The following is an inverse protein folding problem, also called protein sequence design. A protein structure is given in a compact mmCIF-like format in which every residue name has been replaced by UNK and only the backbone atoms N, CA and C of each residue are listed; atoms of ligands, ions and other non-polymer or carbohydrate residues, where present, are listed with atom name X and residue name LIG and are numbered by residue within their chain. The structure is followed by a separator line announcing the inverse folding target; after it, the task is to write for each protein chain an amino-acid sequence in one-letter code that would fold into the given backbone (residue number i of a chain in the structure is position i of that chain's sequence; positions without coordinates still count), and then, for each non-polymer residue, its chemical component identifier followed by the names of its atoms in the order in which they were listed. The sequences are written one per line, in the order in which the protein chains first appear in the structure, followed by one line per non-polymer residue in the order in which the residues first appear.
data_IF_161416022738
#
_entry.id   IF_161416022738
#
_cell.length_a   1.000
_cell.length_b   1.000
_cell.length_c   1.000
_cell.angle_alpha   90.00
_cell.angle_beta   90.00
_cell.angle_gamma   90.00
#
_symmetry.space_group_name_H-M   'P 1'
#
loop_
_entity.id
_entity.type
_entity.pdbx_description
1 polymer ?
#
# COMPACT_ATOMS: atom_id res chain seq x y z
N UNK A 1 20.27 -11.44 -14.45
CA UNK A 1 20.02 -10.42 -13.97
C UNK A 1 20.87 -10.31 -12.13
N UNK A 2 21.54 -9.60 -11.61
CA UNK A 2 21.91 -9.76 -10.99
C UNK A 2 21.31 -9.65 -9.71
N UNK A 3 21.35 -10.20 -8.30
CA UNK A 3 20.59 -9.98 -7.63
C UNK A 3 20.73 -8.19 -6.99
N UNK A 4 21.90 -7.91 -6.81
CA UNK A 4 21.72 -6.21 -6.86
C UNK A 4 21.25 -5.37 -8.06
N UNK A 5 21.43 -5.86 -9.13
CA UNK A 5 20.76 -4.67 -9.55
C UNK A 5 19.10 -5.09 -9.63
N UNK A 6 18.48 -6.14 -9.93
CA UNK A 6 17.57 -6.43 -8.89
C UNK A 6 16.74 -5.41 -7.47
N UNK A 7 17.59 -5.54 -6.70
CA UNK A 7 17.35 -4.59 -5.95
C UNK A 7 17.06 -3.34 -5.94
N UNK A 8 18.24 -2.93 -6.24
CA UNK A 8 18.13 -1.89 -6.71
C UNK A 8 17.26 -1.16 -7.49
N UNK A 9 16.55 -1.52 -8.39
CA UNK A 9 15.16 -1.23 -9.29
C UNK A 9 14.18 -1.41 -8.58
N UNK A 10 14.18 -2.36 -7.66
CA UNK A 10 12.45 -2.38 -6.41
C UNK A 10 13.13 -0.97 -5.82
N UNK A 11 14.05 -1.01 -5.35
CA UNK A 11 14.19 0.10 -4.30
C UNK A 11 14.12 1.64 -5.12
N UNK A 12 14.29 1.60 -6.04
CA UNK A 12 14.66 3.04 -7.17
C UNK A 12 12.69 3.28 -7.61
N UNK A 13 12.20 1.70 -7.85
CA UNK A 13 11.00 1.97 -8.30
C UNK A 13 10.47 2.61 -7.22
N UNK A 14 10.48 1.51 -5.74
CA UNK A 14 9.84 2.55 -4.97
C UNK A 14 10.30 3.83 -4.49
N UNK A 15 11.41 4.56 -4.34
CA UNK A 15 11.50 6.22 -4.52
C UNK A 15 10.92 6.83 -5.30
N UNK A 16 10.83 6.47 -7.00
CA UNK A 16 10.65 6.98 -7.76
C UNK A 16 9.03 7.51 -7.44
N UNK A 17 7.97 6.24 -7.19
CA UNK A 17 6.76 6.13 -6.78
C UNK A 17 6.05 6.91 -5.46
N UNK A 18 6.77 6.74 -4.76
CA UNK A 18 6.80 7.66 -3.36
C UNK A 18 7.45 8.92 -3.08
N UNK A 19 8.26 9.65 -4.27
CA UNK A 19 8.76 11.02 -5.11
C UNK A 19 7.53 11.61 -5.51
N UNK A 20 6.78 10.57 -6.42
CA UNK A 20 5.54 11.41 -7.51
C UNK A 20 4.12 11.37 -7.01
N UNK A 21 3.94 10.60 -5.56
CA UNK A 21 3.01 10.56 -4.76
C UNK A 21 3.17 11.82 -3.93
N UNK A 22 4.17 12.75 -3.33
CA UNK A 22 4.37 13.63 -2.91
C UNK A 22 3.72 15.18 -2.94
N UNK A 23 3.01 15.85 -2.47
CA UNK A 23 2.25 16.99 -2.43
C UNK A 23 3.15 17.91 -3.17
N UNK A 24 4.22 18.10 -2.93
CA UNK A 24 5.27 18.91 -3.65
C UNK A 24 6.06 18.92 -4.67
N UNK A 25 5.86 17.88 -4.84
CA UNK A 25 6.61 16.94 -6.63
C UNK A 25 5.40 17.52 -7.17
N UNK A 26 3.95 17.12 -7.01
CA UNK A 26 2.47 17.76 -7.75
C UNK A 26 2.47 18.67 -8.01
N UNK A 27 2.32 19.48 -6.81
CA UNK A 27 2.27 20.95 -7.09
C UNK A 27 3.37 21.47 -7.76
N UNK A 28 4.37 21.20 -7.47
CA UNK A 28 5.68 21.51 -8.90
C UNK A 28 4.86 21.34 -10.63
N UNK A 29 4.81 19.93 -10.76
CA UNK A 29 4.38 19.42 -11.69
C UNK A 29 3.16 20.15 -12.09
N UNK A 30 1.97 20.40 -11.56
CA UNK A 30 0.92 21.04 -11.86
C UNK A 30 1.62 22.61 -12.36
N UNK A 31 2.33 23.34 -11.18
CA UNK A 31 2.36 24.62 -12.00
C UNK A 31 3.26 24.87 -13.23
N UNK A 32 4.29 23.59 -13.57
CA UNK A 32 4.57 23.56 -14.83
C UNK A 32 4.24 23.14 -16.32
N UNK A 33 2.77 22.24 -15.69
CA UNK A 33 1.86 21.61 -16.93
C UNK A 33 0.15 22.18 -16.81
N UNK A 34 0.05 23.01 -16.95
CA UNK A 34 -1.81 23.50 -17.18
C UNK A 34 -2.15 22.65 -17.10
N UNK A 35 -3.57 22.09 -15.95
CA UNK A 35 -4.24 21.08 -16.66
C UNK A 35 -3.94 19.79 -16.88
N UNK A 36 -2.58 19.64 -16.23
CA UNK A 36 -2.12 17.90 -15.89
C UNK A 36 -2.50 17.55 -14.65
N UNK A 37 -3.23 18.31 -13.31
CA UNK A 37 -3.89 18.03 -12.66
C UNK A 37 -5.08 16.90 -12.91
N UNK A 38 -5.88 17.16 -13.51
CA UNK A 38 -6.86 15.97 -13.59
C UNK A 38 -6.64 14.77 -14.18
N UNK A 39 -5.55 14.70 -14.60
CA UNK A 39 -4.84 13.44 -15.29
C UNK A 39 -3.47 12.94 -14.49
N UNK A 40 -3.23 13.77 -13.72
CA UNK A 40 -2.42 13.30 -12.87
C UNK A 40 -2.27 11.82 -12.33
N UNK A 41 -3.43 11.53 -11.95
CA UNK A 41 -3.28 9.88 -10.95
C UNK A 41 -3.56 8.89 -11.73
N UNK A 42 -4.29 9.60 -12.98
CA UNK A 42 -4.71 8.37 -14.10
C UNK A 42 -2.95 7.93 -14.54
N UNK A 43 -2.33 8.80 -15.16
CA UNK A 43 -0.67 8.71 -15.30
C UNK A 43 0.22 8.23 -14.65
N UNK A 44 -0.22 8.77 -13.31
CA UNK A 44 0.82 8.01 -12.19
C UNK A 44 0.24 6.25 -12.27
N UNK A 45 -0.90 5.73 -11.94
CA UNK A 45 -1.10 4.85 -11.98
C UNK A 45 -0.76 3.95 -13.37
N UNK A 46 -1.05 4.25 -14.55
CA UNK A 46 -0.59 3.76 -15.60
C UNK A 46 0.80 3.88 -15.22
N UNK A 47 1.75 5.06 -15.52
CA UNK A 47 2.80 4.96 -15.28
C UNK A 47 3.62 3.86 -14.02
N UNK A 48 2.96 3.53 -12.89
CA UNK A 48 3.28 2.31 -12.21
C UNK A 48 3.17 1.28 -12.51
N UNK A 49 2.09 0.89 -13.38
CA UNK A 49 1.94 -0.54 -13.85
C UNK A 49 2.71 -0.28 -14.67
N UNK A 50 3.05 0.02 -15.73
CA UNK A 50 3.77 0.04 -16.52
C UNK A 50 5.23 -0.40 -16.52
N UNK A 51 6.05 0.51 -15.01
CA UNK A 51 6.96 0.41 -15.02
C UNK A 51 7.08 -1.39 -13.34
N UNK A 52 6.30 -1.42 -13.17
CA UNK A 52 6.40 -2.25 -12.10
C UNK A 52 5.81 -4.03 -13.12
N UNK A 53 4.86 -4.37 -14.01
CA UNK A 53 4.76 -5.41 -14.77
C UNK A 53 6.12 -5.83 -15.39
N UNK A 54 6.84 -5.37 -16.02
CA UNK A 54 8.56 -5.85 -16.81
C UNK A 54 9.52 -6.33 -14.87
N UNK A 55 9.70 -5.23 -14.19
CA UNK A 55 10.27 -5.65 -13.23
C UNK A 55 9.53 -6.45 -12.31
N UNK A 56 8.31 -7.19 -12.39
CA UNK A 56 8.19 -8.33 -11.59
C UNK A 56 7.87 -9.54 -12.49
N UNK A 57 8.00 -9.29 -13.55
CA UNK A 57 8.28 -10.54 -14.67
C UNK A 57 9.73 -10.66 -14.68
N UNK A 58 10.23 -9.92 -14.39
CA UNK A 58 11.98 -9.74 -14.17
C UNK A 58 12.56 -10.50 -13.28
N UNK A 59 11.80 -10.01 -11.73
CA UNK A 59 12.16 -10.77 -10.46
C UNK A 59 11.47 -12.30 -10.85
N UNK A 60 10.30 -12.62 -11.60
CA UNK A 60 10.03 -14.03 -11.70
C UNK A 60 10.78 -14.51 -12.59
N UNK A 61 11.36 -14.16 -13.57
CA UNK A 61 12.03 -15.03 -14.29
C UNK A 61 13.62 -15.05 -13.93
N UNK A 62 14.27 -14.58 -12.86
CA UNK A 62 15.40 -14.08 -12.12
C UNK A 62 15.95 -15.73 -11.87
N UNK A 63 15.12 -16.68 -11.46
CA UNK A 63 15.31 -17.61 -11.00
C UNK A 63 15.82 -17.98 -9.85
N UNK A 64 16.39 -18.84 -8.82
CA UNK A 64 17.14 -18.87 -7.76
C UNK A 64 17.04 -19.83 -6.71
N UNK A 65 17.69 -20.12 -5.36
CA UNK A 65 17.50 -21.42 -4.53
C UNK A 65 16.38 -20.68 -3.81
N UNK A 66 15.07 -21.87 -3.37
CA UNK A 66 14.15 -21.35 -2.82
C UNK A 66 14.56 -21.36 -1.27
N UNK A 67 14.71 -19.94 -0.47
CA UNK A 67 14.92 -19.43 0.40
C UNK A 67 13.88 -19.47 1.84
N UNK A 68 12.78 -19.35 1.42
CA UNK A 68 11.34 -19.67 2.06
C UNK A 68 10.25 -20.70 1.82
N UNK A 69 9.66 -21.21 2.13
CA UNK A 69 8.67 -22.08 1.50
C UNK A 69 7.50 -22.39 2.71
N UNK A 70 5.94 -22.51 2.68
CA UNK A 70 5.39 -22.45 2.98
C UNK A 70 4.64 -24.60 3.19
N UNK A 71 5.09 -25.26 4.02
CA UNK A 71 5.35 -26.30 3.74
C UNK A 71 4.57 -26.98 4.97
N UNK A 72 3.95 -28.18 4.82
CA UNK A 72 3.12 -29.01 6.02
C UNK A 72 2.32 -28.27 6.45
N UNK A 73 1.63 -28.29 7.73
CA UNK A 73 0.61 -27.24 8.73
C UNK A 73 0.90 -25.91 8.08
N UNK A 74 2.09 -24.89 7.86
CA UNK A 74 2.58 -24.03 7.16
C UNK A 74 1.76 -23.04 5.92
N UNK A 75 0.98 -24.23 5.16
CA UNK A 75 -0.23 -24.10 4.17
C UNK A 75 -0.84 -23.38 4.92
N UNK A 76 -1.93 -24.09 5.86
CA UNK A 76 -2.92 -23.83 6.61
C UNK A 76 -2.52 -22.44 6.72
N UNK A 77 -1.89 -21.87 7.15
CA UNK A 77 -1.11 -19.86 7.92
C UNK A 77 -1.64 -19.54 6.28
N UNK A 78 -0.83 -20.21 5.50
CA UNK A 78 -0.59 -19.51 4.07
C UNK A 78 -2.23 -18.76 3.69
N UNK A 79 -2.59 -19.90 3.89
CA UNK A 79 -4.71 -19.68 3.29
C UNK A 79 -4.93 -19.09 3.91
N UNK A 80 -4.72 -19.27 5.46
CA UNK A 80 -5.54 -17.94 6.78
C UNK A 80 -4.71 -16.51 6.36
N UNK A 81 -3.63 -16.04 6.05
CA UNK A 81 -3.27 -15.35 5.50
C UNK A 81 -4.07 -14.63 4.64
N UNK A 82 -3.57 -15.53 3.60
CA UNK A 82 -4.69 -15.11 1.83
C UNK A 82 -6.10 -14.76 2.34
N UNK A 83 -7.07 -15.74 2.68
CA UNK A 83 -8.47 -14.93 3.40
C UNK A 83 -8.75 -13.38 4.19
N UNK A 84 -7.49 -13.48 5.18
CA UNK A 84 -7.55 -12.05 6.24
C UNK A 84 -7.28 -11.09 5.21
N UNK A 85 -6.34 -11.08 3.96
CA UNK A 85 -5.84 -10.08 3.16
C UNK A 85 -7.18 -9.96 2.52
N UNK A 86 -7.88 -10.62 1.69
CA UNK A 86 -9.01 -10.75 1.50
C UNK A 86 -10.15 -9.78 1.73
N UNK A 87 -10.07 -10.52 2.42
CA UNK A 87 -11.19 -10.12 3.88
C UNK A 87 -10.85 -8.25 4.57
N UNK A 88 -9.60 -7.96 4.44
CA UNK A 88 -9.65 -6.56 4.23
C UNK A 88 -9.35 -5.85 3.25
N UNK A 89 -9.06 -6.21 2.08
CA UNK A 89 -9.12 -5.52 1.15
C UNK A 89 -11.04 -5.40 0.61
N UNK A 90 -11.59 -5.79 0.63
CA UNK A 90 -12.97 -6.34 0.86
C UNK A 90 -13.55 -5.15 1.78
N UNK A 91 -12.90 -5.27 3.01
CA UNK A 91 -13.59 -4.04 4.15
C UNK A 91 -12.67 -2.91 3.76
N UNK A 92 -11.93 -2.32 3.46
CA UNK A 92 -11.62 -0.93 3.17
C UNK A 92 -12.49 -0.84 1.65
N UNK A 93 -12.27 -1.48 0.50
CA UNK A 93 -12.78 -0.89 -0.60
C UNK A 93 -14.50 -0.33 -0.33
N UNK A 94 -14.63 -0.72 0.66
CA UNK A 94 -16.45 0.16 1.31
C UNK A 94 -16.47 1.40 1.66
N UNK A 95 -14.93 1.80 2.10
CA UNK A 95 -14.56 3.41 2.04
C UNK A 95 -14.02 4.14 1.31
N UNK A 96 -12.85 3.19 0.62
CA UNK A 96 -12.13 3.61 -0.41
C UNK A 96 -12.81 3.47 -1.69
N UNK A 97 -13.23 5.38 -2.53
CA UNK A 97 -13.80 5.15 -3.62
C UNK A 97 -12.88 5.26 -4.45
N UNK A 98 -13.04 3.69 -4.92
CA UNK A 98 -12.08 3.01 -6.12
C UNK A 98 -11.92 3.80 -7.43
N UNK A 99 -13.10 4.72 -7.82
CA UNK A 99 -13.18 5.93 -9.33
C UNK A 99 -12.24 6.92 -8.74
N UNK A 100 -12.00 6.80 -7.26
CA UNK A 100 -11.17 8.00 -6.82
C UNK A 100 -9.82 7.66 -6.72
N UNK A 101 -9.53 6.21 -6.33
CA UNK A 101 -8.63 5.81 -6.37
C UNK A 101 -7.50 5.59 -7.62
N UNK A 102 -8.06 5.35 -8.63
CA UNK A 102 -7.68 4.64 -10.07
C UNK A 102 -7.92 6.30 -11.41
N UNK A 103 -8.53 7.22 -10.43
CA UNK A 103 -7.95 8.52 -10.93
C UNK A 103 -9.36 8.98 -11.68
N UNK A 104 -10.17 8.14 -12.45
CA UNK A 104 -11.07 8.38 -13.19
C UNK A 104 -12.25 9.42 -12.58
N UNK A 105 -12.35 9.68 -11.01
CA UNK A 105 -12.97 11.37 -10.79
C UNK A 105 -12.50 12.41 -10.61
N UNK A 106 -10.98 12.31 -10.53
CA UNK A 106 -10.44 13.53 -11.19
C UNK A 106 -10.55 13.76 -12.54
N UNK A 107 -10.91 13.37 -12.97
CA UNK A 107 -10.54 13.00 -14.89
C UNK A 107 -11.94 13.42 -14.86
N UNK A 108 -13.04 13.28 -14.41
CA UNK A 108 -14.39 13.86 -14.63
C UNK A 108 -14.92 15.21 -13.78
N UNK A 109 -14.26 15.45 -12.51
CA UNK A 109 -14.51 16.42 -11.37
C UNK A 109 -13.51 17.40 -11.31
N UNK A 110 -12.36 17.33 -11.89
CA UNK A 110 -11.08 18.29 -12.02
C UNK A 110 -10.91 18.72 -10.07
N UNK A 111 -11.44 17.89 -9.57
CA UNK A 111 -11.01 18.03 -8.06
C UNK A 111 -9.84 17.02 -7.62
N UNK A 112 -8.67 17.51 -7.48
CA UNK A 112 -7.57 16.56 -6.43
C UNK A 112 -7.18 16.73 -5.46
N UNK A 113 -8.29 16.27 -4.40
CA UNK A 113 -7.79 16.19 -2.95
C UNK A 113 -6.44 15.31 -2.95
N UNK A 114 -5.83 15.85 -1.77
CA UNK A 114 -4.35 15.68 -1.28
C UNK A 114 -4.76 14.33 -0.84
N UNK A 115 -5.62 14.04 -0.07
CA UNK A 115 -5.52 12.48 0.69
C UNK A 115 -6.21 11.43 0.21
N UNK A 116 -6.41 10.78 0.13
CA UNK A 116 -7.21 8.91 -0.13
C UNK A 116 -8.45 9.14 0.24
N UNK A 117 -8.26 9.76 2.03
CA UNK A 117 -9.17 10.19 2.83
C UNK A 117 -9.83 11.01 3.04
N UNK A 118 -9.91 12.14 2.89
CA UNK A 118 -10.74 13.88 2.97
C UNK A 118 -11.68 13.30 4.00
N UNK A 119 -12.37 12.81 4.18
CA UNK A 119 -13.97 12.11 4.94
C UNK A 119 -13.28 12.67 6.64
N UNK A 120 -13.94 13.58 7.35
CA UNK A 120 -13.53 13.74 8.88
C UNK A 120 -14.46 12.82 9.48
N UNK A 121 -14.99 11.91 8.95
CA UNK A 121 -15.59 10.47 9.62
C UNK A 121 -14.03 9.31 10.03
N UNK A 122 -13.26 10.06 11.35
CA UNK A 122 -12.50 8.35 11.76
C UNK A 122 -13.58 7.57 12.36
N UNK A 123 -14.33 6.93 11.44
CA UNK A 123 -15.18 5.73 12.03
C UNK A 123 -14.49 4.55 12.09
N UNK A 124 -14.52 4.09 13.87
CA UNK A 124 -14.04 2.56 14.03
C UNK A 124 -14.94 1.71 13.68
N UNK A 125 -15.57 1.71 12.95
CA UNK A 125 -16.44 0.65 12.42
C UNK A 125 -15.76 -0.53 11.50
N UNK A 126 -16.35 -1.70 11.39
CA UNK A 126 -15.55 -2.54 10.43
C UNK A 126 -14.33 -3.04 10.42
N UNK A 127 -13.40 -3.10 9.24
CA UNK A 127 -12.24 -3.35 9.47
C UNK A 127 -11.28 -2.12 9.86
N UNK A 128 -11.63 -0.89 9.81
CA UNK A 128 -11.02 0.28 10.71
C UNK A 128 -11.35 0.65 12.24
N UNK A 129 -12.02 -0.13 12.53
CA UNK A 129 -12.13 -0.83 14.18
C UNK A 129 -10.94 -1.54 14.59
N UNK A 130 -10.43 -2.29 13.38
CA UNK A 130 -9.38 -3.42 14.03
C UNK A 130 -8.36 -2.64 13.57
N UNK A 131 -7.94 -2.78 12.30
CA UNK A 131 -6.48 -1.59 11.76
C UNK A 131 -6.76 -0.53 11.22
N UNK A 132 -5.84 0.71 11.19
CA UNK A 132 -6.03 1.99 11.13
C UNK A 132 -5.85 1.81 8.93
N UNK A 133 -5.24 0.63 8.72
CA UNK A 133 -4.04 0.89 7.37
C UNK A 133 -4.99 -0.76 6.91
N UNK A 134 -6.15 -0.80 6.57
CA UNK A 134 -6.28 -2.44 6.46
C UNK A 134 -5.97 -3.12 4.72
N UNK A 135 -5.67 -1.41 4.01
CA UNK A 135 -4.88 -2.36 2.49
C UNK A 135 -3.75 -2.33 2.47
N UNK A 136 -3.33 -1.67 3.48
CA UNK A 136 -1.69 -1.64 3.70
C UNK A 136 -1.27 -3.16 4.70
N UNK A 137 -1.94 -3.70 5.44
CA UNK A 137 -1.78 -4.58 6.27
C UNK A 137 -2.50 -5.86 5.35
N UNK A 138 -3.61 -6.19 4.62
CA UNK A 138 -3.67 -6.81 3.19
C UNK A 138 -2.63 -6.97 2.56
N UNK A 139 -1.99 -5.79 1.96
CA UNK A 139 -1.03 -5.81 1.05
C UNK A 139 0.37 -6.93 1.40
N UNK A 140 0.76 -6.87 2.93
CA UNK A 140 1.74 -6.94 3.45
C UNK A 140 1.22 -8.64 3.87
N UNK A 141 0.07 -9.44 4.18
CA UNK A 141 -0.16 -9.85 4.27
C UNK A 141 -0.22 -11.01 2.75
N UNK A 142 -0.98 -10.41 1.92
CA UNK A 142 -0.37 -10.94 0.40
C UNK A 142 0.63 -10.79 -0.39
N UNK A 143 1.50 -10.35 0.26
CA UNK A 143 3.00 -10.47 0.01
C UNK A 143 4.21 -11.69 0.49
N UNK A 144 3.40 -12.25 1.96
CA UNK A 144 4.29 -12.79 2.16
C UNK A 144 3.00 -14.64 1.97
N UNK A 145 2.14 -14.60 1.56
CA UNK A 145 1.18 -15.34 1.23
C UNK A 145 0.93 -15.84 -0.44
N UNK A 146 0.98 -15.22 -1.28
CA UNK A 146 0.70 -15.72 -2.40
C UNK A 146 1.72 -16.26 -3.01
N UNK A 147 2.68 -16.81 -2.79
CA UNK A 147 3.72 -17.97 -3.08
C UNK A 147 3.62 -18.74 -2.32
N UNK A 148 3.57 -20.30 -2.72
CA UNK A 148 3.98 -21.12 -1.64
C UNK A 148 5.26 -21.65 -1.93
N UNK A 149 5.96 -21.17 -2.47
CA UNK A 149 7.82 -20.90 -2.43
C UNK A 149 8.65 -19.07 -2.87
N UNK A 150 9.27 -19.36 -2.06
CA UNK A 150 10.01 -18.01 -2.62
C UNK A 150 11.62 -18.15 -2.23
N UNK A 151 11.89 -17.80 -4.17
CA UNK A 151 12.96 -18.04 -4.67
C UNK A 151 13.76 -16.81 -3.87
N UNK A 152 14.91 -16.64 -3.76
CA UNK A 152 15.62 -15.78 -3.46
C UNK A 152 15.36 -13.97 -3.74
N UNK A 153 15.14 -14.04 -4.98
CA UNK A 153 14.47 -12.81 -6.30
C UNK A 153 13.33 -12.43 -5.33
N UNK A 154 12.19 -13.04 -5.44
CA UNK A 154 10.82 -12.99 -4.94
C UNK A 154 10.91 -12.61 -3.55
N UNK A 155 12.21 -13.36 -2.71
CA UNK A 155 11.83 -12.86 -1.02
C UNK A 155 12.94 -11.45 -0.67
N UNK A 156 13.35 -11.28 -1.73
CA UNK A 156 14.13 -10.24 -1.64
C UNK A 156 13.25 -8.57 -1.98
N UNK A 157 12.45 -9.02 -3.18
CA UNK A 157 11.41 -7.71 -3.59
C UNK A 157 10.54 -7.77 -2.55
N UNK A 158 9.95 -9.19 -1.87
CA UNK A 158 8.95 -8.89 -0.45
C UNK A 158 9.70 -8.57 0.78
N UNK A 159 10.85 -8.78 0.65
CA UNK A 159 11.19 -7.62 2.03
C UNK A 159 11.49 -6.03 1.48
N UNK A 160 11.30 -5.35 0.19
CA UNK A 160 11.31 -4.46 0.02
C UNK A 160 10.25 -3.25 0.08
N UNK A 161 9.30 -4.57 -0.65
CA UNK A 161 8.20 -4.14 -0.84
C UNK A 161 7.15 -3.82 0.82
N UNK A 162 7.54 -4.87 1.44
CA UNK A 162 7.24 -4.73 2.83
C UNK A 162 7.97 -3.74 4.11
N UNK A 163 8.90 -3.22 3.88
CA UNK A 163 9.87 -1.91 4.23
C UNK A 163 8.97 -0.81 3.76
N UNK A 164 8.74 -1.04 2.22
CA UNK A 164 8.26 0.17 1.90
C UNK A 164 6.71 0.43 2.05
N UNK A 165 6.18 -0.40 2.23
CA UNK A 165 4.49 -0.17 2.62
C UNK A 165 4.74 0.07 4.61
N UNK A 166 5.24 -0.01 5.15
CA UNK A 166 5.26 0.17 6.38
C UNK A 166 5.75 1.79 6.65
N UNK A 167 6.98 2.09 5.85
CA UNK A 167 7.58 3.65 5.37
C UNK A 167 6.24 4.36 5.26
N UNK A 168 5.85 3.80 4.12
CA UNK A 168 4.39 4.71 3.57
C UNK A 168 3.12 4.75 4.54
N UNK A 169 2.75 3.98 5.37
CA UNK A 169 2.13 3.82 6.34
C UNK A 169 2.26 4.81 7.38
N UNK A 170 3.96 5.00 7.91
CA UNK A 170 4.08 5.83 8.85
C UNK A 170 3.87 7.79 8.39
N UNK A 171 4.72 7.68 7.05
CA UNK A 171 4.52 8.97 6.03
C UNK A 171 3.24 9.32 6.13
N UNK A 172 2.02 8.77 5.85
CA UNK A 172 0.43 8.88 5.32
C UNK A 172 -0.08 9.37 6.77
N UNK A 173 0.70 8.22 8.19
CA UNK A 173 -0.27 9.35 9.12
C UNK A 173 0.47 10.59 9.86
N UNK A 174 1.65 10.91 9.55
CA UNK A 174 2.20 12.33 9.64
C UNK A 174 1.23 13.33 8.92
N UNK A 175 1.07 12.59 7.85
CA UNK A 175 -0.07 13.28 6.25
C UNK A 175 -0.83 14.02 6.84
N UNK A 176 -1.90 13.00 7.66
CA UNK A 176 -3.17 12.75 8.27
C UNK A 176 -2.96 13.61 9.39
N UNK A 177 -1.93 13.53 10.38
CA UNK A 177 -2.38 14.13 11.70
C UNK A 177 -1.96 15.89 11.23
N UNK A 178 -1.16 16.16 10.52
CA UNK A 178 -1.19 17.78 9.99
C UNK A 178 -2.41 18.24 9.20
N UNK A 179 -3.27 17.27 8.67
CA UNK A 179 -4.94 18.14 8.51
C UNK A 179 -5.30 17.97 9.60
N UNK A 180 -5.96 17.00 9.73
CA UNK A 180 -6.70 16.53 10.92
C UNK A 180 -6.48 16.94 12.36
N UNK A 181 -5.21 16.66 12.91
CA UNK A 181 -5.32 17.17 14.40
C UNK A 181 -5.45 16.22 15.70
N UNK A 182 -6.17 16.68 16.25
CA UNK A 182 -6.26 15.98 17.68
C UNK A 182 -7.88 15.05 17.18
N UNK A 183 -8.44 15.26 16.29
CA UNK A 183 -9.76 13.95 15.91
C UNK A 183 -8.89 13.11 15.74
N UNK A 184 -7.33 12.59 14.72
CA UNK A 184 -7.23 11.74 14.30
C UNK A 184 -6.38 10.90 15.15
N UNK A 185 -5.55 11.53 16.25
CA UNK A 185 -5.20 11.62 17.35
C UNK A 185 -5.85 10.49 18.63
N UNK A 186 -7.43 11.10 18.72
CA UNK A 186 -8.34 10.10 19.33
C UNK A 186 -8.36 8.99 18.76
N UNK A 187 -8.33 9.11 17.40
CA UNK A 187 -8.51 7.72 16.53
C UNK A 187 -7.63 7.11 16.84
N UNK A 188 -5.61 6.90 16.65
CA UNK A 188 -4.62 6.55 17.15
C UNK A 188 -4.86 5.89 18.61
N UNK A 189 -5.66 6.76 19.25
CA UNK A 189 -5.73 5.89 20.60
C UNK A 189 -6.60 4.50 20.86
N UNK A 190 -7.14 4.60 19.80
CA UNK A 190 -8.51 3.45 19.88
C UNK A 190 -8.02 1.89 19.23
N UNK A 191 -7.46 2.48 17.96
CA UNK A 191 -7.11 1.56 17.17
C UNK A 191 -5.93 1.37 16.46
N UNK A 192 -5.18 0.46 16.20
CA UNK A 192 -4.10 0.07 15.80
C UNK A 192 -3.63 0.37 14.13
N UNK A 193 -2.18 0.50 14.25
CA UNK A 193 -1.81 0.78 12.78
C UNK A 193 -1.74 -0.35 11.43
N UNK A 194 -1.34 -1.06 12.20
CA UNK A 194 -1.41 -2.54 10.95
C UNK A 194 -1.60 -3.97 11.95
N UNK A 195 -1.26 -4.12 13.15
CA UNK A 195 -1.17 -5.14 13.54
C UNK A 195 -2.73 -5.07 14.91
N UNK A 196 -3.53 -5.93 14.81
CA UNK A 196 -4.51 -5.55 15.89
C UNK A 196 -4.90 -5.52 17.48
N UNK A 197 -3.07 -5.63 17.98
CA UNK A 197 -3.18 -5.65 19.45
C UNK A 197 -4.34 -4.56 20.45
N UNK A 198 -4.54 -3.32 20.15
CA UNK A 198 -5.68 -2.77 20.64
C UNK A 198 -7.24 -3.57 20.92
N UNK A 199 -7.67 -4.05 19.77
CA UNK A 199 -8.25 -4.33 19.57
C UNK A 199 -8.73 -5.68 19.92
N UNK A 200 -7.53 -6.58 20.07
CA UNK A 200 -7.18 -7.80 20.98
C UNK A 200 -7.48 -7.84 22.37
N UNK A 201 -6.68 -6.97 22.70
CA UNK A 201 -6.93 -5.72 24.19
C UNK A 201 -8.30 -6.09 24.76
N UNK A 202 -8.87 -5.08 24.03
CA UNK A 202 -10.40 -4.93 24.63
C UNK A 202 -11.13 -6.25 24.66
N UNK A 203 -10.90 -7.17 23.65
CA UNK A 203 -11.69 -8.27 23.77
C UNK A 203 -11.35 -9.60 24.95
N UNK A 204 -10.08 -9.45 25.40
CA UNK A 204 -9.53 -10.05 26.80
C UNK A 204 -9.94 -9.44 27.62
#
# INVERSE_FOLDING_TARGET
MSLLLLSSLWIDWCAIHSLLIDPVVIDAIERRVPGVARYYRLLYNALAFLTLAPLAIATGLAGGAPVFAWQGWGNIVRILLLVSAFLLFRGGAKKYDLQYVLGLKQLRTGKTPLLLTDSPDFSAAGVFGLVRHPWYLGSLLLIWSALPVYPLPKFVAAVILSCYLVIGTLLEERKIIARHGDRYRAYQQRVSILLPWKWLKKKL
#
